data_IF_173640367064
#
_entry.id   IF_173640367064
#
_cell.length_a   1.000
_cell.length_b   1.000
_cell.length_c   1.000
_cell.angle_alpha   90.00
_cell.angle_beta   90.00
_cell.angle_gamma   90.00
#
_symmetry.space_group_name_H-M   'P 1'
#
loop_
_entity.id
_entity.type
_entity.pdbx_description
1 polymer ?
#
# COMPACT_ATOMS: atom_id res chain seq x y z
N UNK A 1 -10.98 -13.97 12.39
CA UNK A 1 -10.46 -15.66 12.85
C UNK A 1 -11.34 -16.70 12.12
N UNK A 2 -12.62 -16.84 13.60
CA UNK A 2 -13.43 -17.61 13.47
C UNK A 2 -13.98 -17.93 11.82
N UNK A 3 -14.38 -17.38 11.05
CA UNK A 3 -15.12 -17.67 9.95
C UNK A 3 -13.96 -18.27 8.97
N UNK A 4 -12.46 -18.40 8.89
CA UNK A 4 -11.82 -19.54 8.11
C UNK A 4 -12.08 -20.55 8.88
N UNK A 5 -11.86 -20.68 10.30
CA UNK A 5 -12.07 -22.01 10.59
C UNK A 5 -13.05 -22.80 10.95
N UNK A 6 -14.55 -22.41 10.39
CA UNK A 6 -15.37 -23.04 10.04
C UNK A 6 -15.92 -23.47 8.53
N UNK A 7 -15.13 -22.61 7.59
CA UNK A 7 -14.91 -23.55 6.45
C UNK A 7 -13.76 -24.74 6.14
N UNK A 8 -12.83 -24.60 6.73
CA UNK A 8 -11.76 -25.65 6.95
C UNK A 8 -12.28 -26.77 7.37
N UNK A 9 -13.22 -26.70 8.68
CA UNK A 9 -13.90 -27.98 8.49
C UNK A 9 -14.65 -29.25 8.11
N UNK A 10 -15.33 -28.67 6.67
CA UNK A 10 -15.98 -29.85 5.67
C UNK A 10 -14.71 -29.97 4.51
N UNK A 11 -13.43 -29.96 5.11
CA UNK A 11 -12.40 -29.69 3.73
C UNK A 11 -11.82 -31.53 4.48
N UNK A 12 -11.98 -32.12 5.25
CA UNK A 12 -11.47 -33.48 5.82
C UNK A 12 -10.62 -34.20 4.45
N UNK A 13 -10.14 -34.17 4.29
CA UNK A 13 -9.23 -34.42 2.75
C UNK A 13 -8.35 -34.31 1.98
N UNK A 14 -8.15 -33.32 2.06
CA UNK A 14 -6.91 -32.66 0.77
C UNK A 14 -6.32 -31.54 1.04
N UNK A 15 -5.03 -31.43 2.05
CA UNK A 15 -4.41 -30.49 2.44
C UNK A 15 -4.07 -29.57 1.13
N UNK A 16 -3.98 -29.56 -0.13
CA UNK A 16 -3.90 -28.75 -1.57
C UNK A 16 -4.97 -27.95 -1.59
N UNK A 17 -6.08 -28.66 -1.29
CA UNK A 17 -7.64 -27.89 -1.50
C UNK A 17 -8.15 -27.02 -0.15
N UNK A 18 -7.23 -27.49 1.11
CA UNK A 18 -7.22 -26.11 2.12
C UNK A 18 -6.45 -25.64 1.89
N UNK A 19 -4.86 -25.47 1.23
CA UNK A 19 -4.55 -24.53 0.56
C UNK A 19 -4.64 -23.43 0.01
N UNK A 20 -5.04 -24.23 -1.29
CA UNK A 20 -5.76 -23.22 -2.38
C UNK A 20 -6.71 -22.18 -1.62
N UNK A 21 -7.93 -22.66 -1.18
CA UNK A 21 -9.37 -21.85 -0.32
C UNK A 21 -8.30 -20.82 0.78
N UNK A 22 -7.11 -21.09 1.13
CA UNK A 22 -6.99 -20.48 1.87
C UNK A 22 -6.42 -18.85 0.98
N UNK A 23 -5.09 -19.46 0.10
CA UNK A 23 -4.48 -18.56 -0.95
C UNK A 23 -4.99 -17.78 -1.77
N UNK A 24 -6.86 -17.99 -2.00
CA UNK A 24 -7.85 -17.54 -2.59
C UNK A 24 -8.25 -16.61 -2.13
N UNK A 25 -8.62 -16.53 -0.38
CA UNK A 25 -9.05 -15.72 0.27
C UNK A 25 -8.06 -14.63 0.71
N UNK A 26 -6.88 -14.79 1.03
CA UNK A 26 -5.77 -13.78 1.01
C UNK A 26 -5.30 -13.19 -0.25
N UNK A 27 -5.46 -13.68 -1.52
CA UNK A 27 -5.36 -13.41 -2.86
C UNK A 27 -6.71 -12.27 -2.97
N UNK A 28 -7.63 -12.35 -2.66
CA UNK A 28 -9.03 -11.82 -2.72
C UNK A 28 -8.76 -10.66 -2.11
N UNK A 29 -8.70 -10.41 -0.69
CA UNK A 29 -8.52 -9.52 0.30
C UNK A 29 -7.27 -8.20 -0.40
N UNK A 30 -6.32 -8.87 -0.73
CA UNK A 30 -5.01 -7.91 -1.20
C UNK A 30 -5.77 -7.23 -2.75
N UNK A 31 -6.67 -7.96 -3.78
CA UNK A 31 -6.94 -7.27 -4.78
C UNK A 31 -8.02 -6.13 -4.02
N UNK A 32 -9.04 -6.69 -3.32
CA UNK A 32 -9.77 -5.60 -2.95
C UNK A 32 -9.56 -4.55 -2.17
N UNK A 33 -8.42 -4.54 -1.43
CA UNK A 33 -7.51 -3.30 -0.79
C UNK A 33 -6.42 -2.49 -1.87
N UNK A 34 -5.90 -3.31 -2.69
CA UNK A 34 -5.22 -2.68 -3.43
C UNK A 34 -5.19 -1.42 -4.16
N UNK A 35 -5.77 -0.88 -4.77
CA UNK A 35 -6.26 0.74 -4.75
C UNK A 35 -6.09 1.49 -3.86
N UNK A 36 -6.04 1.08 -2.12
CA UNK A 36 -5.55 1.73 -0.82
C UNK A 36 -4.31 2.02 -0.70
N UNK A 37 -3.64 1.17 -0.93
CA UNK A 37 -1.78 1.31 -1.04
C UNK A 37 -1.36 0.60 -2.05
N UNK A 38 -1.34 0.62 -3.58
CA UNK A 38 -1.10 -0.22 -4.70
C UNK A 38 0.43 -1.13 -4.39
N UNK A 39 1.68 -0.18 -3.61
CA UNK A 39 2.85 -0.11 -3.49
C UNK A 39 3.09 -1.00 -1.91
N UNK A 40 2.33 -1.37 -1.18
CA UNK A 40 2.09 -1.99 -0.11
C UNK A 40 1.37 -3.37 -0.21
N UNK A 41 0.15 -3.91 -1.80
CA UNK A 41 -0.53 -4.76 -1.64
C UNK A 41 0.35 -5.22 -2.77
N UNK A 42 1.21 -4.37 -3.12
CA UNK A 42 2.16 -5.68 -4.56
C UNK A 42 3.16 -6.37 -3.95
N UNK A 43 3.59 -5.36 -2.41
CA UNK A 43 4.76 -6.43 -2.06
C UNK A 43 4.31 -7.63 -1.25
N UNK A 44 2.55 -7.49 -0.90
CA UNK A 44 2.35 -8.72 -0.13
C UNK A 44 1.39 -9.72 -1.00
N UNK A 45 1.46 -9.09 -2.52
CA UNK A 45 1.01 -10.35 -3.74
C UNK A 45 2.46 -11.24 -3.67
N UNK A 46 3.23 -10.33 -3.74
CA UNK A 46 4.60 -11.09 -4.31
C UNK A 46 4.91 -12.14 -3.13
N UNK A 47 5.22 -11.64 -1.66
CA UNK A 47 5.18 -12.76 -1.21
C UNK A 47 4.56 -13.66 -0.70
N UNK A 48 2.95 -13.66 -1.26
CA UNK A 48 2.15 -14.71 -1.14
C UNK A 48 2.48 -15.80 -2.55
N UNK A 49 3.14 -15.16 -3.59
CA UNK A 49 3.19 -15.70 -4.82
C UNK A 49 4.76 -17.13 -3.98
N UNK A 50 5.40 -16.81 -3.56
CA UNK A 50 6.55 -16.91 -3.03
C UNK A 50 6.12 -18.01 -2.38
N UNK A 51 5.30 -17.60 -1.33
CA UNK A 51 4.71 -18.83 -0.27
C UNK A 51 3.60 -19.92 -1.08
N UNK A 52 3.24 -19.96 -1.71
CA UNK A 52 2.68 -20.32 -2.42
C UNK A 52 3.47 -21.41 -3.78
N UNK A 53 4.49 -20.43 -4.53
CA UNK A 53 5.72 -21.20 -5.26
C UNK A 53 5.91 -22.42 -4.61
N UNK A 54 6.59 -22.16 -3.23
CA UNK A 54 7.74 -22.84 -2.06
C UNK A 54 6.81 -24.02 -1.43
N UNK A 55 5.56 -24.05 -1.42
CA UNK A 55 4.74 -24.91 -0.79
C UNK A 55 4.71 -26.37 -2.20
N UNK A 56 4.26 -25.65 -3.37
CA UNK A 56 4.34 -26.68 -4.66
C UNK A 56 5.15 -27.19 -5.10
N UNK A 57 6.60 -26.34 -4.96
CA UNK A 57 7.81 -27.04 -4.53
C UNK A 57 8.14 -27.89 -3.68
N UNK A 58 7.29 -28.05 -2.77
CA UNK A 58 7.38 -28.41 -1.38
C UNK A 58 9.00 -28.51 -0.72
N UNK A 59 9.02 -27.35 -0.67
CA UNK A 59 10.52 -26.18 -0.42
C UNK A 59 10.09 -25.92 1.10
N UNK A 60 8.74 -26.42 1.51
CA UNK A 60 8.68 -25.88 3.02
C UNK A 60 7.25 -26.91 3.82
N UNK A 61 7.65 -27.57 4.89
CA UNK A 61 6.66 -28.41 5.47
C UNK A 61 5.23 -27.46 5.36
N UNK A 62 4.53 -28.34 5.57
CA UNK A 62 2.78 -28.01 5.59
C UNK A 62 2.42 -26.82 6.85
N UNK A 63 3.08 -27.46 8.52
CA UNK A 63 3.03 -26.83 9.26
C UNK A 63 3.90 -25.44 9.20
N UNK A 64 5.12 -25.13 8.29
CA UNK A 64 5.64 -23.70 7.89
C UNK A 64 4.48 -22.81 7.09
N UNK A 65 4.46 -23.58 5.59
CA UNK A 65 3.41 -22.79 5.05
C UNK A 65 2.06 -22.60 5.93
N UNK A 66 1.55 -22.93 6.65
CA UNK A 66 0.30 -22.37 7.60
C UNK A 66 1.19 -21.13 8.52
N UNK A 67 2.02 -21.54 9.20
CA UNK A 67 2.26 -19.87 9.85
C UNK A 67 2.70 -18.99 8.77
N UNK A 68 3.25 -19.17 8.40
CA UNK A 68 3.34 -17.95 6.91
C UNK A 68 1.95 -17.73 6.24
N UNK A 69 1.84 -18.65 5.66
CA UNK A 69 0.31 -18.16 5.05
C UNK A 69 -0.47 -16.88 6.14
N UNK A 70 -0.43 -17.53 7.48
CA UNK A 70 -1.17 -16.64 8.75
C UNK A 70 -0.73 -15.59 8.91
N UNK A 71 0.82 -15.38 9.00
CA UNK A 71 1.52 -14.05 9.26
C UNK A 71 1.56 -12.47 8.15
N UNK A 72 1.35 -13.78 6.68
CA UNK A 72 0.54 -12.92 5.56
C UNK A 72 -0.62 -12.30 5.77
N UNK A 73 -1.48 -13.45 6.07
CA UNK A 73 -3.06 -12.89 6.55
C UNK A 73 -3.37 -11.89 7.33
N UNK A 74 -2.60 -11.85 8.35
CA UNK A 74 -2.36 -10.68 9.55
C UNK A 74 -2.11 -9.48 8.91
N UNK A 75 -0.90 -9.59 8.16
CA UNK A 75 -0.19 -8.14 8.00
C UNK A 75 -1.25 -7.30 6.58
N UNK A 76 -1.80 -8.53 5.40
CA UNK A 76 -2.47 -7.73 4.72
C UNK A 76 -4.17 -6.90 5.35
N UNK A 77 -4.25 -8.26 6.40
CA UNK A 77 -5.59 -7.66 7.07
C UNK A 77 -5.01 -6.11 8.01
N UNK A 78 -3.85 -6.21 8.60
CA UNK A 78 -3.44 -5.03 9.22
C UNK A 78 -3.34 -3.52 8.03
N UNK A 79 -2.93 -3.97 7.03
CA UNK A 79 -2.50 -2.80 6.19
C UNK A 79 -1.54 -2.30 6.65
N UNK A 80 -0.58 -3.01 7.30
CA UNK A 80 0.64 -1.58 7.91
C UNK A 80 2.05 -2.54 7.49
N UNK A 81 2.94 -1.62 7.36
CA UNK A 81 4.39 -2.63 7.07
C UNK A 81 5.13 -2.17 8.21
N UNK A 82 6.19 -2.79 8.27
CA UNK A 82 6.87 -3.16 9.65
C UNK A 82 7.64 -1.78 9.81
N UNK A 83 8.15 -1.40 8.16
CA UNK A 83 9.21 -0.32 8.12
C UNK A 83 8.82 0.68 8.07
N UNK A 84 7.06 1.03 8.39
CA UNK A 84 6.68 2.17 8.68
C UNK A 84 6.87 3.49 9.43
N UNK A 85 7.48 4.49 9.46
CA UNK A 85 7.63 5.94 10.24
C UNK A 85 6.25 6.20 11.41
N UNK A 86 6.77 6.05 12.94
CA UNK A 86 5.63 6.38 13.78
C UNK A 86 4.77 7.63 13.70
N UNK A 87 5.19 8.33 12.86
CA UNK A 87 4.46 9.70 12.54
C UNK A 87 3.67 8.93 11.45
N UNK A 88 3.99 8.08 10.57
CA UNK A 88 2.45 7.95 9.56
C UNK A 88 1.90 6.31 10.14
N UNK A 89 2.11 6.07 11.37
CA UNK A 89 1.32 4.84 11.81
C UNK A 89 -0.13 5.21 12.02
N UNK A 90 -0.38 6.71 12.70
CA UNK A 90 -2.07 7.13 12.96
C UNK A 90 -2.65 7.53 11.56
N UNK A 91 -2.07 7.95 10.57
CA UNK A 91 -2.97 8.37 9.07
C UNK A 91 -2.36 7.18 8.32
N UNK A 92 -4.07 5.82 7.49
CA UNK A 92 -3.24 5.46 6.70
C UNK A 92 -3.89 6.03 4.87
N UNK A 93 -3.73 7.52 5.28
CA UNK A 93 -4.24 8.05 3.72
C UNK A 93 -2.64 8.46 3.51
N UNK A 94 -1.71 8.76 4.73
CA UNK A 94 -0.19 9.52 4.55
C UNK A 94 0.53 7.80 3.94
N UNK A 95 0.02 7.24 4.80
CA UNK A 95 1.34 6.07 4.58
C UNK A 95 0.90 5.40 2.94
N UNK A 96 -0.32 5.39 2.68
CA UNK A 96 -0.35 4.82 1.69
C UNK A 96 0.02 6.04 0.55
N UNK A 97 0.44 7.21 0.53
CA UNK A 97 0.76 8.28 -0.13
C UNK A 97 3.00 7.83 0.25
N UNK A 98 3.09 8.05 1.16
CA UNK A 98 4.70 7.71 1.27
C UNK A 98 4.79 6.27 1.16
N UNK A 99 3.99 5.18 1.14
CA UNK A 99 4.68 3.82 0.40
C UNK A 99 4.71 3.94 -1.18
N UNK A 100 3.56 4.81 -1.83
CA UNK A 100 3.53 5.39 -3.40
C UNK A 100 4.55 5.98 -3.85
N UNK A 101 5.47 7.03 -2.64
CA UNK A 101 5.74 7.93 -3.36
C UNK A 101 7.75 6.98 -3.20
N UNK A 102 7.93 6.32 -2.27
CA UNK A 102 9.09 5.69 -1.48
C UNK A 102 9.20 4.70 -3.24
N UNK A 103 8.68 4.03 -3.88
CA UNK A 103 8.22 2.78 -3.97
C UNK A 103 8.96 3.49 -5.85
N UNK A 104 9.56 2.63 -6.79
CA UNK A 104 10.61 2.85 -7.83
C UNK A 104 10.61 4.00 -8.75
N UNK A 105 8.92 4.53 -8.45
CA UNK A 105 8.89 5.73 -9.34
C UNK A 105 8.21 7.15 -8.74
N UNK A 106 8.19 7.56 -7.30
CA UNK A 106 7.37 8.44 -7.07
C UNK A 106 8.62 9.25 -6.36
N UNK A 107 9.92 9.33 -6.51
CA UNK A 107 10.41 10.36 -6.26
C UNK A 107 10.62 10.92 -7.62
N UNK A 108 10.08 12.03 -8.24
CA UNK A 108 10.58 12.71 -9.75
C UNK A 108 12.28 12.60 -9.25
N UNK A 109 12.85 12.12 -10.25
CA UNK A 109 13.96 12.53 -9.63
C UNK A 109 14.48 14.11 -10.32
N UNK A 110 14.63 14.87 -9.01
CA UNK A 110 15.21 16.23 -9.25
C UNK A 110 16.20 16.01 -10.29
N UNK A 111 16.21 17.27 -11.56
CA UNK A 111 17.32 17.03 -12.67
C UNK A 111 18.14 18.18 -11.94
N UNK A 112 17.79 18.96 -11.05
CA UNK A 112 18.86 20.14 -10.01
C UNK A 112 18.87 20.77 -9.00
N UNK A 113 18.93 19.38 -8.02
CA UNK A 113 19.33 19.11 -6.59
C UNK A 113 20.79 18.67 -6.67
N UNK A 114 21.68 19.79 -6.72
CA UNK A 114 23.33 19.84 -6.48
C UNK A 114 22.98 19.40 -5.22
N UNK A 115 23.74 18.41 -5.15
CA UNK A 115 24.44 17.89 -4.01
C UNK A 115 25.23 18.45 -2.96
N UNK A 116 24.82 19.40 -2.39
CA UNK A 116 25.25 19.71 -0.72
C UNK A 116 25.18 18.54 0.48
N UNK A 117 26.75 18.71 0.81
CA UNK A 117 26.99 17.29 1.82
C UNK A 117 26.71 17.69 3.08
N UNK A 118 26.20 16.54 3.60
CA UNK A 118 24.68 17.08 5.25
C UNK A 118 25.89 17.54 6.30
N UNK A 119 25.56 19.02 6.04
CA UNK A 119 25.90 19.92 7.50
C UNK A 119 25.47 18.88 8.88
N UNK A 120 26.18 18.61 9.31
CA UNK A 120 25.83 17.89 10.86
C UNK A 120 24.72 18.02 11.71
N UNK A 121 23.88 18.85 11.58
CA UNK A 121 22.65 18.97 12.20
C UNK A 121 20.81 19.26 11.49
N UNK A 122 21.07 18.39 10.50
CA UNK A 122 19.67 18.04 9.74
C UNK A 122 19.49 16.93 10.00
N UNK A 123 18.04 17.25 10.75
CA UNK A 123 16.92 16.43 11.13
C UNK A 123 16.54 15.77 9.94
N UNK A 124 16.97 14.13 9.39
CA UNK A 124 16.41 13.30 8.70
C UNK A 124 15.08 13.57 8.40
N UNK A 125 15.04 13.80 6.65
CA UNK A 125 15.84 13.74 5.67
C UNK A 125 14.90 12.93 4.53
N UNK A 126 14.15 12.47 4.59
CA UNK A 126 13.18 11.43 3.83
C UNK A 126 12.56 12.27 2.87
N UNK A 127 13.06 12.41 1.43
CA UNK A 127 12.33 12.96 0.34
C UNK A 127 10.50 12.33 0.15
N UNK A 128 10.86 11.16 0.06
CA UNK A 128 9.39 10.57 0.15
C UNK A 128 8.50 11.24 1.01
N UNK A 129 8.87 10.95 2.31
CA UNK A 129 7.83 11.75 3.37
C UNK A 129 7.25 12.67 3.33
N UNK A 130 8.70 14.07 3.34
CA UNK A 130 8.29 15.58 3.07
C UNK A 130 7.27 15.30 1.80
N UNK A 131 7.02 15.11 0.73
CA UNK A 131 6.45 14.96 -0.35
C UNK A 131 4.88 14.58 0.38
N UNK A 132 5.02 13.25 1.08
CA UNK A 132 3.35 13.06 1.10
C UNK A 132 2.89 13.77 2.32
N UNK A 133 3.73 14.30 3.12
CA UNK A 133 2.88 15.31 4.11
C UNK A 133 2.46 16.52 3.38
N UNK A 134 3.22 17.27 2.23
CA UNK A 134 3.18 18.40 1.44
C UNK A 134 1.72 18.08 0.70
N UNK A 135 1.62 16.05 0.15
CA UNK A 135 0.13 16.23 -0.60
C UNK A 135 -1.01 16.33 -0.07
N UNK A 136 -0.33 15.68 1.29
CA UNK A 136 -1.44 15.20 2.15
C UNK A 136 -2.48 16.78 2.22
N UNK A 137 -1.26 17.76 3.00
CA UNK A 137 -1.97 19.36 3.26
C UNK A 137 -2.37 19.28 2.48
N UNK A 138 -1.67 19.70 1.23
CA UNK A 138 -2.63 20.28 0.10
C UNK A 138 -4.27 20.11 -0.60
N UNK A 139 -4.01 18.53 -0.31
CA UNK A 139 -5.14 17.95 -0.42
C UNK A 139 -6.43 18.07 0.38
N UNK A 140 -6.09 18.29 1.61
CA UNK A 140 -7.07 18.89 2.81
C UNK A 140 -7.29 20.33 2.40
N UNK A 141 -6.92 20.94 1.87
CA UNK A 141 -6.40 22.33 2.15
C UNK A 141 -7.76 22.85 0.85
N UNK A 142 -7.71 22.15 -0.04
CA UNK A 142 -8.05 22.44 -1.48
C UNK A 142 -9.15 21.86 -1.86
N UNK A 143 -9.40 20.50 -0.82
CA UNK A 143 -10.71 19.69 -1.79
C UNK A 143 -12.23 20.41 -1.16
N UNK A 144 -12.84 20.69 -2.51
CA UNK A 144 -14.00 20.59 -2.05
C UNK A 144 -14.87 19.68 -1.78
N UNK A 145 -15.89 20.05 -0.96
CA UNK A 145 -16.97 19.37 0.22
C UNK A 145 -17.74 18.04 -1.56
N UNK A 146 -17.87 17.06 -0.61
CA UNK A 146 -18.67 15.86 -2.26
C UNK A 146 -17.76 15.85 -3.01
N UNK A 147 -16.21 16.14 -3.44
CA UNK A 147 -16.23 16.45 -4.41
C UNK A 147 -15.89 14.76 -5.60
N UNK A 148 -15.84 13.41 -4.76
CA UNK A 148 -15.49 12.18 -5.39
C UNK A 148 -16.75 11.68 -6.03
N UNK A 149 -16.82 11.41 -7.21
CA UNK A 149 -17.58 11.17 -8.45
C UNK A 149 -17.94 12.56 -9.24
N UNK A 150 -17.37 14.09 -8.60
CA UNK A 150 -17.50 14.99 -9.22
C UNK A 150 -16.06 15.21 -10.52
N UNK A 151 -16.34 15.46 -11.96
CA UNK A 151 -15.28 15.50 -12.75
C UNK A 151 -14.34 16.87 -12.37
N UNK A 152 -15.29 17.93 -12.21
CA UNK A 152 -15.50 19.67 -11.93
C UNK A 152 -14.11 19.44 -10.99
N UNK A 153 -14.91 19.01 -9.56
CA UNK A 153 -14.32 18.74 -8.11
C UNK A 153 -12.85 18.22 -8.31
N UNK A 154 -12.87 16.94 -8.72
CA UNK A 154 -12.13 15.83 -9.17
C UNK A 154 -10.98 16.73 -9.53
N UNK A 155 -11.01 17.51 -10.76
CA UNK A 155 -9.93 18.39 -11.56
C UNK A 155 -9.31 19.79 -10.16
N UNK A 156 -10.00 19.68 -9.75
CA UNK A 156 -9.20 20.91 -8.00
C UNK A 156 -8.02 20.31 -7.95
N UNK A 157 -8.47 19.10 -7.00
CA UNK A 157 -7.47 18.62 -6.55
C UNK A 157 -6.56 17.83 -7.31
N UNK A 158 -6.63 17.35 -8.90
CA UNK A 158 -5.68 17.20 -9.41
C UNK A 158 -4.59 18.72 -10.03
N UNK A 159 -5.58 19.83 -10.48
CA UNK A 159 -4.83 20.51 -10.74
C UNK A 159 -3.22 21.11 -9.59
N UNK A 160 -4.25 21.46 -8.26
CA UNK A 160 -3.29 21.02 -6.63
C UNK A 160 -2.22 20.26 -6.78
N UNK A 161 -2.50 18.74 -7.01
CA UNK A 161 -1.27 17.73 -7.19
C UNK A 161 -0.02 18.11 -8.33
N UNK A 162 -0.57 18.68 -9.36
CA UNK A 162 0.29 18.79 -11.01
C UNK A 162 1.46 19.81 -10.18
N UNK A 163 0.78 21.17 -9.58
CA UNK A 163 2.14 21.90 -8.86
C UNK A 163 3.20 21.22 -8.20
N UNK A 164 2.60 19.84 -7.46
CA UNK A 164 3.49 19.24 -6.44
C UNK A 164 4.50 18.68 -7.85
N UNK A 165 3.68 17.48 -7.98
CA UNK A 165 4.73 16.26 -9.08
C UNK A 165 5.10 16.86 -10.28
N UNK A 166 4.02 18.04 -11.18
CA UNK A 166 4.75 18.14 -12.47
C UNK A 166 4.85 16.88 -13.57
N UNK A 167 3.73 16.06 -13.31
CA UNK A 167 4.03 14.51 -14.02
C UNK A 167 2.79 14.55 -14.01
N UNK A 168 1.66 14.42 -14.95
CA UNK A 168 0.52 14.24 -15.53
C UNK A 168 0.19 12.63 -14.86
N UNK A 169 0.85 11.72 -15.28
CA UNK A 169 0.46 10.49 -14.42
C UNK A 169 0.56 9.78 -13.16
N UNK A 170 1.45 11.03 -12.67
CA UNK A 170 1.85 10.76 -11.27
C UNK A 170 0.48 11.39 -10.38
N UNK A 171 0.20 12.55 -11.45
CA UNK A 171 -1.22 13.16 -10.49
C UNK A 171 -2.21 11.81 -11.06
N UNK A 172 -2.45 11.24 -11.54
CA UNK A 172 -3.69 10.62 -11.85
C UNK A 172 -3.15 9.15 -10.56
N UNK A 173 -2.17 8.76 -10.51
CA UNK A 173 -1.50 8.26 -9.83
C UNK A 173 -1.38 7.82 -8.39
N UNK A 174 -1.32 9.12 -7.97
CA UNK A 174 -1.98 9.47 -6.84
C UNK A 174 -3.11 9.74 -6.62
N UNK A 175 -3.60 10.52 -7.35
CA UNK A 175 -5.16 10.82 -7.33
C UNK A 175 -5.93 10.13 -7.13
N UNK A 176 -5.90 8.86 -7.11
CA UNK A 176 -6.48 7.28 -7.30
C UNK A 176 -6.50 6.99 -5.85
N UNK A 177 -5.48 7.43 -5.42
CA UNK A 177 -4.98 6.48 -4.27
C UNK A 177 -5.70 7.35 -3.17
N UNK A 178 -5.93 8.73 -2.88
CA UNK A 178 -6.21 9.78 -2.49
C UNK A 178 -7.79 9.38 -2.48
N UNK A 179 -8.38 9.14 -3.62
CA UNK A 179 -9.85 9.09 -3.64
C UNK A 179 -10.18 7.96 -2.85
N UNK A 180 -9.79 6.64 -3.11
CA UNK A 180 -9.75 5.37 -2.60
C UNK A 180 -9.96 5.97 -0.73
N UNK A 181 -8.93 6.93 -0.13
CA UNK A 181 -9.06 6.38 1.12
C UNK A 181 -10.28 7.63 1.77
N UNK A 182 -11.06 7.01 2.95
CA UNK A 182 -12.15 8.18 3.13
C UNK A 182 -11.94 8.93 3.77
N UNK A 183 -10.57 9.03 4.53
CA UNK A 183 -9.71 10.44 5.39
C UNK A 183 -10.02 11.82 4.80
N UNK A 184 -10.02 11.14 3.23
CA UNK A 184 -9.91 12.83 2.51
C UNK A 184 -11.43 12.84 1.96
#
# INVERSE_FOLDING_TARGET
ANAITSQLAGLKGNRNAIAETIENNVRRKIIKEHLSDPAYYEKMSALLDEIITARKAKAIEYEEYLKRIADLARRVEAGLAEDTPEQLKSSPALRALYNNLKGDGGTPARADRVAEAPGEYAVSGDPALELALKIDETVKRVRPDGWRGVQAREQVIKAALYEILQDEAEVERIFLIIKARGEY
#
